data_IF_784190293721
#
_entry.id   IF_784190293721
#
_cell.length_a   1.000
_cell.length_b   1.000
_cell.length_c   1.000
_cell.angle_alpha   90.00
_cell.angle_beta   90.00
_cell.angle_gamma   90.00
#
_symmetry.space_group_name_H-M   'P 1'
#
loop_
_entity.id
_entity.type
_entity.pdbx_description
1 polymer ?
#
# COMPACT_ATOMS: atom_id res chain seq x y z
N UNK A 1 -7.90 -4.52 -6.00
CA UNK A 1 -6.62 -3.87 -5.37
C UNK A 1 -5.84 -4.38 -4.95
N UNK A 2 -4.12 -4.03 -4.93
CA UNK A 2 -3.15 -4.57 -4.54
C UNK A 2 -1.53 -4.27 -4.21
N UNK A 3 -0.44 -4.33 -3.87
CA UNK A 3 0.26 -3.48 -3.01
C UNK A 3 1.55 -3.87 -4.15
N UNK A 4 2.38 -2.96 -4.19
CA UNK A 4 3.53 -3.38 -4.97
C UNK A 4 4.74 -2.71 -3.53
N UNK A 5 5.65 -3.11 -3.59
CA UNK A 5 6.90 -2.49 -3.44
C UNK A 5 8.46 -2.81 -4.00
N UNK A 6 9.08 -1.93 -4.18
CA UNK A 6 10.14 -1.82 -5.15
C UNK A 6 9.50 -2.58 -6.59
N UNK A 7 8.72 -2.56 -6.99
CA UNK A 7 8.18 -1.81 -8.23
C UNK A 7 7.40 -3.79 -8.67
N UNK A 8 7.70 -4.71 -7.41
CA UNK A 8 7.47 -5.78 -7.43
C UNK A 8 5.80 -6.09 -6.63
N UNK A 9 4.71 -7.21 -6.98
CA UNK A 9 3.71 -7.07 -6.52
C UNK A 9 3.77 -8.22 -5.22
N UNK A 10 3.38 -7.41 -3.94
CA UNK A 10 3.74 -8.11 -2.60
C UNK A 10 2.40 -8.75 -2.12
N UNK A 11 1.45 -7.74 -2.29
CA UNK A 11 -0.09 -7.84 -1.87
C UNK A 11 -1.21 -8.14 -2.79
N UNK A 12 -2.51 -8.97 -2.85
CA UNK A 12 -2.18 -10.49 -2.07
C UNK A 12 -1.37 -11.67 -2.39
N UNK A 13 -1.01 -12.15 -1.70
CA UNK A 13 -0.26 -13.22 -1.89
C UNK A 13 -0.96 -14.40 -2.76
N UNK A 14 -0.57 -15.03 -3.86
CA UNK A 14 -1.35 -16.41 -4.82
C UNK A 14 -2.48 -15.13 -5.36
N UNK A 15 -2.98 -14.42 -4.93
CA UNK A 15 -4.05 -13.74 -6.15
C UNK A 15 -3.96 -12.73 -6.93
N UNK A 16 -4.39 -12.32 -7.98
CA UNK A 16 -3.97 -10.84 -8.79
C UNK A 16 -4.47 -9.72 -8.08
N UNK A 17 -5.59 -9.51 -7.18
CA UNK A 17 -6.07 -8.80 -6.46
C UNK A 17 -7.02 -9.19 -5.55
N UNK A 18 -7.06 -8.07 -4.13
CA UNK A 18 -8.17 -8.45 -3.45
C UNK A 18 -9.13 -7.12 -3.53
N UNK A 19 -10.38 -7.23 -3.06
CA UNK A 19 -11.70 -6.59 -3.55
C UNK A 19 -11.46 -5.69 -1.95
N UNK A 20 -11.94 -4.04 -2.31
CA UNK A 20 -11.79 -3.01 -1.28
C UNK A 20 -12.79 -2.37 -1.34
N UNK A 21 -13.92 -2.74 -1.03
CA UNK A 21 -15.00 -1.21 -1.22
C UNK A 21 -14.94 -0.34 0.21
N UNK A 22 -15.19 0.76 -0.04
CA UNK A 22 -15.76 2.53 0.86
C UNK A 22 -15.69 1.93 2.07
N UNK A 23 -14.70 2.45 2.98
CA UNK A 23 -15.11 1.91 4.70
C UNK A 23 -14.81 0.85 5.19
N UNK A 24 -14.38 -0.34 4.32
CA UNK A 24 -13.66 -1.35 4.32
C UNK A 24 -12.07 -1.15 5.42
N UNK A 25 -12.10 -1.92 6.45
CA UNK A 25 -10.74 -2.39 6.57
C UNK A 25 -10.35 -3.62 6.42
N UNK A 26 -8.83 -3.75 6.04
CA UNK A 26 -8.78 -5.09 5.55
C UNK A 26 -7.33 -5.61 6.28
N UNK A 27 -7.12 -6.55 6.87
CA UNK A 27 -5.90 -7.31 7.33
C UNK A 27 -4.76 -7.39 5.99
N UNK A 28 -3.83 -6.95 6.00
CA UNK A 28 -3.04 -7.21 4.76
C UNK A 28 -2.21 -8.57 4.83
N UNK A 29 -2.13 -8.57 6.17
CA UNK A 29 -1.00 -9.79 6.86
C UNK A 29 0.66 -9.95 5.95
N UNK A 30 1.47 -8.96 6.11
CA UNK A 30 2.51 -8.35 4.66
C UNK A 30 3.54 -8.30 5.99
N UNK A 31 4.72 -8.88 5.68
CA UNK A 31 5.98 -8.75 6.37
C UNK A 31 7.21 -8.33 5.40
N UNK A 32 7.59 -7.14 5.60
CA UNK A 32 8.63 -6.61 4.66
C UNK A 32 9.71 -6.59 5.68
N UNK A 33 11.15 -6.97 4.76
CA UNK A 33 12.53 -6.40 4.81
C UNK A 33 13.03 -5.05 4.32
N UNK A 34 12.83 -4.32 5.02
CA UNK A 34 13.19 -2.61 4.94
C UNK A 34 14.64 -2.08 5.62
N UNK A 35 15.58 -1.35 4.77
CA UNK A 35 16.38 -0.71 4.99
C UNK A 35 15.32 0.54 5.86
N UNK A 36 16.53 1.06 6.76
CA UNK A 36 16.39 2.10 7.28
C UNK A 36 16.01 3.30 6.71
N UNK A 37 15.60 3.91 7.10
CA UNK A 37 14.99 5.47 6.01
C UNK A 37 13.91 5.63 4.96
N UNK A 38 13.52 6.28 3.78
CA UNK A 38 12.13 6.56 3.31
C UNK A 38 11.74 4.96 2.76
N UNK A 39 10.79 4.45 2.68
CA UNK A 39 10.02 3.52 2.28
C UNK A 39 9.03 4.57 1.38
N UNK A 40 8.61 3.27 0.30
CA UNK A 40 7.51 3.25 -0.70
C UNK A 40 6.87 2.66 -1.48
N UNK A 41 5.48 2.37 -0.54
CA UNK A 41 4.37 0.92 -1.09
C UNK A 41 3.52 1.51 -2.17
N UNK A 42 3.58 1.15 -3.18
CA UNK A 42 2.28 1.60 -3.74
C UNK A 42 1.04 0.72 -3.89
N UNK A 43 0.45 1.72 -3.78
CA UNK A 43 -1.39 1.08 -3.68
C UNK A 43 -2.04 1.05 -5.74
N UNK A 44 -2.08 -0.08 -5.76
CA UNK A 44 -2.70 0.00 -7.57
C UNK A 44 -4.07 -0.77 -7.09
N UNK A 45 -4.81 0.03 -8.29
CA UNK A 45 -6.10 -1.11 -9.04
C UNK A 45 -5.86 -2.43 -10.23
N UNK A 46 -6.61 -3.17 -9.61
CA UNK A 46 -6.71 -4.37 -11.21
C UNK A 46 -7.96 -4.38 -11.74
N UNK A 47 -7.18 -3.73 -13.25
CA UNK A 47 -8.51 -4.07 -14.47
C UNK A 47 -8.08 -5.87 -14.91
N UNK A 48 -9.08 -6.12 -14.74
CA UNK A 48 -9.14 -7.27 -15.73
C UNK A 48 -8.99 -7.42 -17.80
N UNK A 49 -9.68 -6.01 -17.81
CA UNK A 49 -9.89 -6.17 -19.30
C UNK A 49 -9.36 -5.04 -19.73
N UNK A 50 -8.41 -4.00 -18.83
CA UNK A 50 -7.19 -3.08 -19.24
C UNK A 50 -6.06 -3.32 -18.11
N UNK A 51 -5.62 -1.86 -18.73
CA UNK A 51 -4.43 -2.07 -17.79
C UNK A 51 -4.59 -1.55 -16.04
N UNK A 52 -3.64 -2.12 -15.18
CA UNK A 52 -3.85 -1.48 -13.73
C UNK A 52 -2.98 0.03 -13.55
N UNK A 53 -4.26 0.42 -12.75
CA UNK A 53 -3.78 1.87 -12.05
C UNK A 53 -4.14 1.96 -10.81
N UNK A 54 -2.39 2.71 -11.00
CA UNK A 54 -1.82 3.13 -10.45
C UNK A 54 -2.68 4.57 -9.31
N UNK A 55 -3.37 4.27 -8.09
CA UNK A 55 -3.65 4.87 -7.17
C UNK A 55 -3.11 5.90 -6.62
N UNK A 56 -2.01 5.44 -5.98
CA UNK A 56 -0.87 6.53 -5.19
C UNK A 56 -0.19 5.73 -4.32
N UNK A 57 0.98 6.41 -3.82
CA UNK A 57 1.93 5.69 -2.84
C UNK A 57 1.72 6.05 -1.55
N UNK A 58 2.07 5.45 -0.64
CA UNK A 58 2.49 5.80 0.76
C UNK A 58 3.80 5.69 1.05
N UNK A 59 4.35 7.01 0.96
CA UNK A 59 5.87 7.11 1.58
C UNK A 59 5.71 7.31 3.27
N UNK A 60 6.79 6.71 3.34
CA UNK A 60 6.85 6.60 5.05
C UNK A 60 8.25 6.36 5.49
N UNK A 61 8.94 7.14 7.12
CA UNK A 61 10.38 6.71 7.10
C UNK A 61 10.75 5.69 8.11
N UNK A 62 11.16 4.38 7.97
CA UNK A 62 12.31 3.68 8.73
C UNK A 62 12.65 3.52 9.75
N UNK A 63 13.08 3.76 11.32
CA UNK A 63 13.76 4.16 11.90
C UNK A 63 13.93 2.65 12.79
N UNK A 64 14.74 2.99 13.74
CA UNK A 64 15.00 1.40 14.48
C UNK A 64 14.32 2.19 15.70
N UNK A 65 13.27 2.49 15.92
CA UNK A 65 12.23 2.43 16.85
C UNK A 65 10.99 1.69 16.80
N UNK A 66 10.68 0.20 17.82
CA UNK A 66 9.93 -0.42 17.36
C UNK A 66 8.27 0.10 18.07
N UNK A 67 6.98 0.07 17.19
CA UNK A 67 5.81 0.96 17.24
C UNK A 67 5.16 0.26 16.17
N UNK A 68 3.72 0.92 16.70
CA UNK A 68 2.61 1.28 15.67
C UNK A 68 2.92 2.59 15.12
N UNK A 69 2.64 2.52 14.01
CA UNK A 69 2.54 3.43 12.80
C UNK A 69 1.64 3.93 11.95
N UNK A 70 0.79 4.78 11.03
CA UNK A 70 -0.15 4.85 10.50
C UNK A 70 0.52 6.00 8.78
N UNK A 71 0.15 5.82 7.71
CA UNK A 71 0.87 6.87 7.02
C UNK A 71 -0.63 6.52 5.59
N UNK A 72 -0.72 8.36 5.73
CA UNK A 72 -2.04 8.56 4.48
C UNK A 72 -0.75 8.16 3.14
N UNK A 73 -2.15 8.07 2.43
CA UNK A 73 -1.58 8.12 0.76
C UNK A 73 -1.46 8.85 -0.11
N UNK A 74 -0.29 9.56 -0.50
CA UNK A 74 -0.13 10.73 -1.58
C UNK A 74 -0.96 10.20 -3.13
N UNK A 75 -2.02 10.42 -3.19
CA UNK A 75 -2.60 10.01 -4.55
C UNK A 75 -2.35 10.32 -5.58
N UNK A 76 -1.87 9.32 -6.59
CA UNK A 76 -1.61 10.04 -8.20
C UNK A 76 -2.61 11.15 -8.76
N UNK A 77 -3.39 10.83 -8.88
CA UNK A 77 -4.60 11.55 -9.19
C UNK A 77 -4.71 12.93 -8.27
N UNK A 78 -4.69 13.97 -8.60
CA UNK A 78 -4.95 15.45 -8.05
C UNK A 78 -6.05 15.43 -7.78
N UNK A 79 -7.42 15.03 -8.13
CA UNK A 79 -8.90 15.51 -8.55
C UNK A 79 -9.72 14.30 -7.61
N UNK A 80 -8.71 13.35 -6.99
CA UNK A 80 -9.30 11.98 -6.43
C UNK A 80 -10.11 12.57 -5.40
N UNK A 81 -11.28 11.95 -4.52
CA UNK A 81 -11.59 12.03 -3.48
C UNK A 81 -11.14 10.53 -2.61
N UNK A 82 -10.75 9.96 -3.13
CA UNK A 82 -10.77 8.63 -2.50
C UNK A 82 -9.67 9.04 -1.14
N UNK A 83 -9.62 8.43 0.23
CA UNK A 83 -8.51 8.20 0.53
C UNK A 83 -8.19 6.88 1.76
N UNK A 84 -7.07 6.72 1.32
CA UNK A 84 -6.07 5.36 1.95
C UNK A 84 -5.22 6.20 3.11
N UNK A 85 -5.44 5.11 4.14
CA UNK A 85 -4.22 5.47 5.17
C UNK A 85 -3.95 3.60 5.52
N UNK A 86 -2.54 3.18 5.72
CA UNK A 86 -2.04 2.51 5.84
C UNK A 86 -1.74 2.24 7.43
N UNK A 87 -1.87 1.48 7.89
CA UNK A 87 -1.27 0.64 9.12
C UNK A 87 0.04 -0.29 9.29
N UNK A 88 0.71 0.08 9.91
CA UNK A 88 2.06 -1.01 9.79
C UNK A 88 2.99 -0.32 11.21
N UNK A 89 3.65 -1.68 11.74
CA UNK A 89 4.60 -1.56 12.74
C UNK A 89 5.99 -1.77 12.41
N UNK A 90 7.26 -1.58 13.15
CA UNK A 90 8.26 -1.89 13.18
C UNK A 90 8.35 -2.72 14.53
N UNK A 91 8.66 -4.02 14.24
CA UNK A 91 9.38 -5.45 15.43
C UNK A 91 10.39 -5.23 15.85
#
# INVERSE_FOLDING_TARGET
>A
MFLKFKGEKVWPVGNLYFRIDTGDKVDVDLKLEVDLGWVDVELWDFDFLSFNDHLGTFTFNVDDTPGEYSTSMKLLEKNSTASYIMHWEIL
#
